data_IF_497176100348
#
_entry.id   IF_497176100348
#
_cell.length_a   1.000
_cell.length_b   1.000
_cell.length_c   1.000
_cell.angle_alpha   90.00
_cell.angle_beta   90.00
_cell.angle_gamma   90.00
#
_symmetry.space_group_name_H-M   'P 1'
#
loop_
_entity.id
_entity.type
_entity.pdbx_description
1 polymer ?
#
# COMPACT_ATOMS: atom_id res chain seq x y z
N UNK A 1 -7.18 -14.14 -5.91
CA UNK A 1 -5.28 -13.73 -6.59
C UNK A 1 -4.55 -13.60 -5.48
N UNK A 2 -3.72 -14.91 -5.40
CA UNK A 2 -2.54 -14.92 -4.17
C UNK A 2 -0.90 -14.13 -5.27
N UNK A 3 -0.94 -13.45 -5.04
CA UNK A 3 0.60 -13.12 -5.73
C UNK A 3 2.12 -13.30 -5.22
N UNK A 4 2.12 -14.09 -5.62
CA UNK A 4 4.01 -14.67 -5.01
C UNK A 4 4.89 -13.83 -5.73
N UNK A 5 4.72 -12.83 -5.78
CA UNK A 5 5.70 -11.27 -5.88
C UNK A 5 5.82 -10.58 -5.22
N UNK A 6 7.07 -10.32 -4.81
CA UNK A 6 6.66 -9.22 -3.65
C UNK A 6 7.05 -7.67 -4.73
N UNK A 7 6.50 -6.68 -4.17
CA UNK A 7 6.64 -4.97 -4.84
C UNK A 7 7.75 -4.27 -3.98
N UNK A 8 8.94 -4.74 -4.02
CA UNK A 8 9.55 -4.50 -3.97
C UNK A 8 10.51 -2.18 -4.95
N UNK A 9 10.06 -1.21 -3.84
CA UNK A 9 10.32 -0.06 -4.47
C UNK A 9 11.72 0.70 -4.33
N UNK A 10 12.31 0.77 -5.05
CA UNK A 10 13.76 1.59 -5.05
C UNK A 10 14.00 2.97 -5.25
N UNK A 11 14.87 3.59 -4.45
CA UNK A 11 14.76 4.90 -4.54
C UNK A 11 15.30 5.25 -6.26
N UNK A 12 14.81 6.28 -6.66
CA UNK A 12 14.78 7.19 -7.95
C UNK A 12 16.00 7.50 -8.11
N UNK A 13 16.96 7.24 -9.17
CA UNK A 13 18.47 8.42 -8.67
C UNK A 13 18.55 9.03 -9.99
N UNK A 14 18.58 10.49 -9.34
CA UNK A 14 19.17 11.45 -10.06
C UNK A 14 20.07 11.12 -11.03
N UNK A 15 20.13 11.82 -12.29
CA UNK A 15 20.71 11.36 -13.19
C UNK A 15 19.96 11.47 -14.73
N UNK A 16 20.79 12.01 -16.06
CA UNK A 16 20.62 11.87 -17.18
C UNK A 16 20.69 10.44 -17.60
N UNK A 17 19.72 9.69 -17.44
CA UNK A 17 20.11 8.33 -18.46
C UNK A 17 20.23 9.02 -19.48
N UNK A 18 21.28 8.28 -20.95
CA UNK A 18 21.30 8.39 -22.09
C UNK A 18 19.89 7.95 -23.13
N UNK A 19 19.32 7.06 -22.14
CA UNK A 19 17.88 6.88 -22.86
C UNK A 19 16.75 8.07 -23.06
N UNK A 20 16.78 8.85 -21.86
CA UNK A 20 15.53 9.75 -21.21
C UNK A 20 15.50 10.87 -21.99
N UNK A 21 15.47 11.17 -23.03
CA UNK A 21 14.90 11.82 -24.22
C UNK A 21 14.09 12.54 -23.70
N UNK A 22 13.88 13.73 -23.24
CA UNK A 22 12.73 15.06 -23.00
C UNK A 22 12.92 15.44 -21.94
N UNK A 23 12.95 16.76 -21.78
CA UNK A 23 12.56 17.95 -20.54
C UNK A 23 11.02 17.72 -19.82
N UNK A 24 11.53 17.00 -18.90
CA UNK A 24 10.31 17.10 -17.84
C UNK A 24 10.98 17.46 -16.12
N UNK A 25 9.47 18.64 -15.63
CA UNK A 25 10.01 18.62 -14.21
C UNK A 25 9.50 17.39 -13.53
N UNK A 26 9.84 15.98 -13.71
CA UNK A 26 9.53 15.06 -13.20
C UNK A 26 9.51 14.34 -12.30
N UNK A 27 8.61 14.41 -11.29
CA UNK A 27 8.86 14.10 -9.73
C UNK A 27 9.19 12.93 -9.73
N UNK A 28 10.15 12.53 -9.00
CA UNK A 28 11.32 11.45 -8.93
C UNK A 28 10.23 10.50 -7.87
N UNK A 29 8.95 9.64 -8.65
CA UNK A 29 7.40 9.34 -8.16
C UNK A 29 7.45 8.02 -8.52
N UNK A 30 7.52 6.47 -8.20
CA UNK A 30 6.81 5.35 -8.94
C UNK A 30 5.75 5.42 -8.30
N UNK A 31 4.89 5.23 -9.05
CA UNK A 31 2.97 4.86 -8.98
C UNK A 31 2.59 3.98 -9.60
N UNK A 32 1.82 2.90 -8.53
CA UNK A 32 0.95 2.11 -9.36
C UNK A 32 -0.53 2.26 -9.08
N UNK A 33 -1.25 2.04 -10.21
CA UNK A 33 -2.87 2.28 -10.27
C UNK A 33 -3.35 0.55 -10.67
N UNK A 34 -4.24 -0.01 -9.76
CA UNK A 34 -5.23 -1.26 -10.04
C UNK A 34 -6.69 -0.69 -9.77
N UNK A 35 -7.49 -1.15 -10.92
CA UNK A 35 -8.82 -1.03 -11.13
C UNK A 35 -9.30 -2.15 -11.17
N UNK A 36 -10.54 -2.65 -10.85
CA UNK A 36 -10.88 -3.74 -10.51
C UNK A 36 -12.47 -3.91 -10.40
N UNK A 37 -13.41 -4.66 -11.42
CA UNK A 37 -14.61 -4.90 -11.97
C UNK A 37 -14.77 -6.44 -10.81
N UNK A 38 -15.98 -6.49 -10.04
CA UNK A 38 -16.09 -7.54 -9.15
C UNK A 38 -17.58 -8.18 -9.92
N UNK A 39 -18.37 -8.58 -10.72
CA UNK A 39 -19.00 -9.20 -11.50
C UNK A 39 -20.34 -9.66 -10.55
N UNK A 40 -21.47 -9.57 -10.66
CA UNK A 40 -22.38 -10.01 -10.02
C UNK A 40 -22.21 -11.45 -9.32
N UNK A 41 -22.28 -12.21 -8.09
CA UNK A 41 -22.65 -13.30 -7.77
C UNK A 41 -21.11 -14.23 -7.79
N UNK A 42 -20.36 -12.68 -7.84
CA UNK A 42 -18.74 -13.33 -7.53
C UNK A 42 -17.98 -12.96 -6.42
N UNK A 43 -17.16 -13.35 -6.01
CA UNK A 43 -15.87 -13.31 -4.97
C UNK A 43 -14.94 -12.72 -5.86
N UNK A 44 -14.07 -11.49 -4.75
CA UNK A 44 -13.10 -11.68 -5.16
C UNK A 44 -11.94 -12.01 -4.10
N UNK A 45 -10.99 -11.77 -3.89
CA UNK A 45 -10.43 -12.24 -2.84
C UNK A 45 -8.56 -11.90 -2.97
N UNK A 46 -8.16 -10.85 -2.63
CA UNK A 46 -6.69 -9.95 -3.13
C UNK A 46 -6.48 -9.93 -2.00
N UNK A 47 -5.27 -11.01 -2.20
CA UNK A 47 -4.22 -10.86 -1.05
C UNK A 47 -2.54 -11.04 -1.29
N UNK A 48 -1.99 -9.90 -1.82
CA UNK A 48 -0.64 -9.66 -2.29
C UNK A 48 0.60 -9.70 -1.10
N UNK A 49 1.54 -10.18 -1.49
CA UNK A 49 2.73 -9.98 -0.78
C UNK A 49 2.32 -8.32 -0.67
N UNK A 50 3.58 -8.10 0.81
CA UNK A 50 3.51 -6.90 1.14
C UNK A 50 4.10 -5.87 0.30
N UNK A 51 4.07 -4.35 0.10
CA UNK A 51 5.28 -3.64 -0.52
C UNK A 51 6.23 -3.28 0.17
N UNK A 52 7.24 -3.46 -0.23
CA UNK A 52 8.85 -3.69 0.37
C UNK A 52 9.07 -1.93 0.11
N UNK A 53 9.02 -0.51 0.39
CA UNK A 53 9.51 0.35 0.10
C UNK A 53 11.35 0.39 0.79
N UNK A 54 12.45 0.65 -0.23
CA UNK A 54 13.55 0.79 -0.02
C UNK A 54 14.37 2.20 0.93
N UNK A 55 15.21 2.28 1.19
CA UNK A 55 15.60 3.72 1.55
C UNK A 55 15.61 4.21 0.42
N UNK A 56 15.06 6.25 0.63
CA UNK A 56 14.77 6.76 0.11
C UNK A 56 13.55 6.76 -1.30
N UNK A 57 13.10 5.74 -1.18
CA UNK A 57 11.89 5.54 -2.17
C UNK A 57 10.92 6.24 -1.83
N UNK A 58 10.18 6.73 -2.95
CA UNK A 58 9.22 7.71 -3.12
C UNK A 58 7.76 6.28 -3.72
N UNK A 59 7.20 6.00 -3.36
CA UNK A 59 6.27 5.23 -4.09
C UNK A 59 4.45 5.95 -3.87
N UNK A 60 3.40 5.99 -4.96
CA UNK A 60 2.20 5.94 -4.46
C UNK A 60 1.26 4.67 -5.31
N UNK A 61 0.52 4.33 -4.53
CA UNK A 61 -0.28 3.25 -4.81
C UNK A 61 -1.92 3.52 -4.94
N UNK A 62 -2.51 3.04 -5.90
CA UNK A 62 -4.29 3.47 -5.88
C UNK A 62 -5.06 2.06 -6.71
N UNK A 63 -5.94 1.67 -5.53
CA UNK A 63 -6.50 0.42 -6.00
C UNK A 63 -8.04 0.84 -5.54
N UNK A 64 -8.68 0.84 -7.07
CA UNK A 64 -10.54 0.78 -7.09
C UNK A 64 -11.07 -0.44 -7.01
N UNK A 65 -12.02 -0.78 -6.68
CA UNK A 65 -12.62 -2.05 -6.74
C UNK A 65 -13.97 -1.30 -6.21
N UNK A 66 -14.61 -1.64 -7.51
CA UNK A 66 -16.23 -1.78 -8.33
C UNK A 66 -16.69 -3.18 -7.70
N UNK A 67 -17.42 -3.40 -7.19
CA UNK A 67 -18.47 -4.36 -6.81
C UNK A 67 -19.87 -4.69 -7.15
N UNK A 68 -20.41 -4.90 -7.75
CA UNK A 68 -21.89 -5.29 -7.97
C UNK A 68 -22.57 -6.01 -6.95
N UNK A 69 -23.46 -5.60 -6.34
CA UNK A 69 -24.52 -5.46 -5.37
C UNK A 69 -24.50 -6.96 -5.49
N UNK A 70 -24.60 -8.09 -3.96
CA UNK A 70 -24.74 -8.85 -4.06
C UNK A 70 -23.23 -9.99 -3.95
N UNK A 71 -22.21 -9.18 -4.15
CA UNK A 71 -20.68 -10.07 -4.67
C UNK A 71 -20.35 -9.63 -3.24
N UNK A 72 -19.13 -10.83 -3.13
CA UNK A 72 -18.20 -10.29 -1.79
C UNK A 72 -16.85 -9.81 -2.66
N UNK A 73 -15.75 -9.21 -1.40
CA UNK A 73 -14.31 -9.14 -1.64
C UNK A 73 -13.85 -8.94 -0.39
N UNK A 74 -12.41 -9.23 -0.47
CA UNK A 74 -11.79 -9.33 0.75
C UNK A 74 -10.55 -9.00 0.26
N UNK A 75 -9.68 -7.77 1.02
CA UNK A 75 -8.53 -6.64 0.22
C UNK A 75 -7.72 -6.98 1.51
N UNK A 76 -6.32 -7.27 1.13
CA UNK A 76 -5.50 -6.80 2.04
C UNK A 76 -4.35 -5.28 1.22
N UNK A 77 -4.34 -4.68 2.00
CA UNK A 77 -2.83 -3.71 1.50
C UNK A 77 -2.53 -4.05 2.77
N UNK A 78 -0.96 -3.43 2.39
CA UNK A 78 0.12 -3.65 3.51
C UNK A 78 1.54 -3.36 3.20
N UNK A 79 2.27 -3.12 3.97
CA UNK A 79 3.58 -2.21 4.12
C UNK A 79 4.17 -2.73 4.84
N UNK A 80 5.62 -2.90 4.68
CA UNK A 80 6.67 -3.44 5.03
C UNK A 80 7.30 -2.32 5.81
N UNK A 81 8.31 -2.15 6.90
CA UNK A 81 9.45 -1.16 7.35
C UNK A 81 10.51 -0.77 6.26
N UNK A 82 10.56 -1.74 5.47
CA UNK A 82 11.62 -1.58 4.89
C UNK A 82 12.11 -3.05 4.61
N UNK A 83 13.84 -3.08 3.92
CA UNK A 83 14.63 -3.98 4.24
C UNK A 83 14.92 -4.04 5.94
N UNK A 84 14.89 -4.81 6.36
CA UNK A 84 14.82 -4.57 8.12
C UNK A 84 16.49 -5.87 8.02
N UNK A 85 16.54 -6.72 7.55
CA UNK A 85 17.72 -7.60 7.45
C UNK A 85 18.87 -6.94 6.97
N UNK A 86 18.77 -5.61 6.84
CA UNK A 86 20.30 -4.54 6.29
C UNK A 86 19.70 -3.09 7.06
N UNK A 87 19.10 -3.08 8.28
CA UNK A 87 18.67 -2.25 9.29
C UNK A 87 18.27 -0.41 8.75
N UNK A 88 17.60 -1.40 7.33
CA UNK A 88 16.53 -0.07 6.37
C UNK A 88 14.83 -0.26 7.33
N UNK A 89 14.50 0.52 8.41
CA UNK A 89 13.24 0.26 8.78
C UNK A 89 12.67 1.88 8.91
N UNK A 90 11.55 2.40 8.00
CA UNK A 90 10.96 3.64 7.58
C UNK A 90 12.01 4.67 7.27
N UNK A 91 12.47 4.23 6.45
CA UNK A 91 13.60 5.03 5.89
C UNK A 91 13.56 5.42 4.59
N UNK A 92 12.49 4.86 4.18
CA UNK A 92 11.71 5.31 2.22
C UNK A 92 11.37 7.42 2.55
N UNK A 93 11.16 7.98 1.61
CA UNK A 93 10.76 8.94 1.55
C UNK A 93 9.07 9.55 1.71
N UNK A 94 8.92 8.60 1.10
CA UNK A 94 7.15 8.49 0.37
C UNK A 94 6.37 7.06 0.63
N UNK A 95 5.51 6.86 1.27
CA UNK A 95 4.68 5.88 0.87
C UNK A 95 3.16 6.26 1.06
N UNK A 96 2.43 6.57 0.13
CA UNK A 96 1.01 7.09 -0.24
C UNK A 96 0.12 5.48 -1.33
N UNK A 97 -0.81 5.29 -0.15
CA UNK A 97 -2.03 4.17 -0.51
C UNK A 97 -3.27 4.84 -0.52
N UNK A 98 -3.78 4.68 -1.22
CA UNK A 98 -5.44 4.96 -1.23
C UNK A 98 -6.07 3.65 -1.80
N UNK A 99 -7.19 2.86 -0.71
CA UNK A 99 -8.14 2.04 -1.57
C UNK A 99 -9.16 2.68 -1.31
N UNK A 100 -10.52 2.50 -2.54
CA UNK A 100 -11.76 2.74 -2.63
C UNK A 100 -12.35 1.94 -3.08
N UNK A 101 -13.59 1.62 -2.82
CA UNK A 101 -14.68 0.61 -2.52
C UNK A 101 -15.49 1.02 -2.99
N UNK A 102 -16.20 0.77 -4.18
CA UNK A 102 -17.73 1.24 -4.54
C UNK A 102 -18.36 -0.27 -4.96
N UNK A 103 -19.56 0.34 -4.43
CA UNK A 103 -20.92 -0.85 -4.77
C UNK A 103 -21.86 -0.08 -5.58
N UNK A 104 -22.48 -0.96 -6.78
CA UNK A 104 -22.89 -0.33 -7.79
C UNK A 104 -23.33 1.25 -8.21
N UNK A 105 -21.74 1.73 -8.15
CA UNK A 105 -21.85 3.31 -8.10
C UNK A 105 -21.64 4.01 -7.16
N UNK A 106 -21.90 3.62 -6.15
CA UNK A 106 -21.49 4.26 -4.68
C UNK A 106 -20.40 3.98 -4.17
N UNK A 107 -19.29 5.12 -3.99
CA UNK A 107 -18.68 5.12 -2.81
C UNK A 107 -18.73 4.69 -1.50
N UNK A 108 -18.14 3.51 -1.12
CA UNK A 108 -18.61 2.85 0.60
C UNK A 108 -17.81 2.76 1.29
N UNK A 109 -16.56 2.76 1.21
CA UNK A 109 -14.99 3.04 1.68
C UNK A 109 -14.28 4.00 1.04
N UNK A 110 -13.50 4.33 1.51
CA UNK A 110 -11.91 5.32 0.84
C UNK A 110 -11.16 5.22 2.32
N UNK A 111 -10.35 4.66 2.19
CA UNK A 111 -8.84 4.29 2.91
C UNK A 111 -8.20 4.84 2.44
N UNK A 112 -7.26 6.20 2.90
CA UNK A 112 -6.22 6.85 2.63
C UNK A 112 -5.12 6.77 3.72
N UNK A 113 -3.63 6.04 3.39
CA UNK A 113 -2.55 5.51 3.80
C UNK A 113 -1.50 6.50 4.00
N UNK A 114 -1.06 7.92 4.37
CA UNK A 114 0.14 8.31 4.33
C UNK A 114 1.12 8.19 4.96
N UNK A 115 2.76 8.15 4.41
CA UNK A 115 3.57 7.96 5.45
C UNK A 115 4.90 8.68 4.85
N UNK A 116 4.65 9.41 5.35
CA UNK A 116 5.88 10.67 4.64
C UNK A 116 7.03 11.64 6.12
N UNK A 117 7.93 11.57 5.80
CA UNK A 117 8.60 12.66 6.78
C UNK A 117 8.41 13.64 6.78
N UNK A 118 8.07 14.19 8.10
CA UNK A 118 7.38 16.01 7.84
C UNK A 118 8.17 16.86 7.55
N UNK A 119 8.21 17.37 6.40
CA UNK A 119 9.21 18.40 6.06
C UNK A 119 9.09 19.53 6.37
N UNK A 120 7.97 20.01 7.37
CA UNK A 120 7.83 21.37 8.42
C UNK A 120 8.15 21.26 9.74
N UNK A 121 9.77 21.21 10.35
CA UNK A 121 9.48 20.70 11.23
C UNK A 121 8.55 22.21 12.41
N UNK A 122 7.97 22.19 12.84
CA UNK A 122 7.12 23.29 13.81
C UNK A 122 8.76 23.20 15.17
N UNK A 123 9.34 24.12 15.36
CA UNK A 123 10.60 24.99 15.50
C UNK A 123 10.37 24.57 17.29
N UNK A 124 9.23 24.55 17.90
CA UNK A 124 9.13 24.20 19.15
C UNK A 124 9.03 22.66 19.77
N UNK A 125 8.36 21.54 18.67
CA UNK A 125 8.42 20.61 19.11
C UNK A 125 9.64 19.68 18.64
N UNK A 126 9.91 18.56 18.98
CA UNK A 126 10.69 17.68 18.40
C UNK A 126 10.31 17.02 17.71
N UNK A 127 11.19 16.99 16.62
CA UNK A 127 11.33 16.18 15.16
C UNK A 127 11.08 14.34 15.10
N UNK A 128 9.74 14.01 14.77
CA UNK A 128 10.13 12.56 15.13
C UNK A 128 10.24 11.85 13.82
N UNK A 129 11.08 11.21 13.55
CA UNK A 129 10.97 9.96 12.44
C UNK A 129 9.83 9.23 12.04
N UNK A 130 9.90 8.86 10.81
CA UNK A 130 8.83 7.61 10.73
C UNK A 130 8.97 6.47 11.22
N UNK A 131 10.40 6.13 11.61
CA UNK A 131 10.81 5.01 12.54
C UNK A 131 10.25 5.36 14.15
N UNK A 132 10.37 6.40 15.10
CA UNK A 132 9.99 7.30 16.24
C UNK A 132 8.39 6.97 15.98
N UNK A 133 7.85 7.05 14.51
CA UNK A 133 5.91 6.96 14.93
C UNK A 133 5.91 5.75 14.90
N UNK A 134 6.53 4.72 14.31
CA UNK A 134 5.61 3.30 13.83
C UNK A 134 6.18 2.62 14.41
N UNK A 135 7.38 2.61 15.76
CA UNK A 135 7.92 1.71 16.80
C UNK A 135 6.97 1.31 17.50
N UNK A 136 6.80 0.06 18.00
CA UNK A 136 7.72 -1.13 17.60
C UNK A 136 7.28 -2.38 15.97
N UNK A 137 6.27 -1.21 15.38
CA UNK A 137 5.67 -2.21 14.37
C UNK A 137 6.99 -2.12 13.13
N UNK A 138 7.33 -3.43 12.38
CA UNK A 138 7.84 -3.49 11.36
C UNK A 138 6.71 -3.39 10.15
N UNK A 139 5.79 -3.70 10.21
CA UNK A 139 4.41 -3.49 9.31
C UNK A 139 3.25 -2.80 9.38
N UNK A 140 2.23 -2.53 8.67
CA UNK A 140 1.29 -2.09 9.04
C UNK A 140 0.33 -2.88 7.70
N UNK A 141 -0.88 -2.94 7.83
CA UNK A 141 -1.50 -3.47 6.99
C UNK A 141 -3.57 -2.92 7.36
N UNK A 142 -4.35 -3.03 6.17
CA UNK A 142 -5.25 -2.66 6.34
C UNK A 142 -6.19 -3.69 5.04
N UNK A 143 -6.66 -4.53 6.01
CA UNK A 143 -7.95 -5.69 5.67
C UNK A 143 -9.63 -4.86 5.02
N UNK A 144 -9.83 -4.81 3.87
CA UNK A 144 -11.48 -4.54 3.85
C UNK A 144 -12.17 -5.66 2.87
N UNK A 145 -13.26 -5.33 4.14
CA UNK A 145 -13.96 -6.89 3.59
C UNK A 145 -15.50 -6.47 3.45
N UNK A 146 -16.14 -6.88 2.43
CA UNK A 146 -17.89 -6.51 1.77
C UNK A 146 -18.22 -7.70 1.15
N UNK A 147 -19.41 -7.82 1.34
CA UNK A 147 -20.26 -8.76 1.07
C UNK A 147 -20.96 -9.34 2.16
N UNK A 148 -22.48 -10.33 1.80
CA UNK A 148 -23.16 -10.83 2.78
C UNK A 148 -22.01 -11.52 3.87
N UNK A 149 -22.65 -11.52 5.04
CA UNK A 149 -22.10 -11.80 6.36
C UNK A 149 -21.94 -13.70 6.31
N UNK A 150 -22.79 -14.47 5.26
CA UNK A 150 -23.32 -15.89 5.25
C UNK A 150 -21.77 -16.88 4.80
N UNK A 151 -20.80 -15.88 4.50
CA UNK A 151 -19.12 -16.10 4.14
C UNK A 151 -18.81 -17.51 5.12
N UNK A 152 -18.96 -18.51 5.16
CA UNK A 152 -18.77 -19.43 6.38
C UNK A 152 -17.20 -19.71 6.19
N UNK A 153 -16.35 -19.44 6.62
CA UNK A 153 -15.01 -19.65 6.29
C UNK A 153 -14.44 -20.20 7.24
N UNK A 154 -14.18 -21.18 7.57
CA UNK A 154 -13.28 -21.92 8.86
C UNK A 154 -11.67 -21.81 8.18
N UNK A 155 -10.69 -20.76 8.68
CA UNK A 155 -9.71 -20.54 8.23
C UNK A 155 -9.17 -20.54 9.69
N UNK A 156 -8.92 -21.97 10.13
CA UNK A 156 -7.44 -21.77 10.82
C UNK A 156 -5.96 -21.48 9.68
N UNK A 157 -5.37 -20.08 10.78
CA UNK A 157 -4.05 -20.28 9.93
C UNK A 157 -3.92 -19.33 11.20
N UNK A 158 -2.71 -19.90 11.83
CA UNK A 158 -1.41 -19.33 12.89
C UNK A 158 -0.59 -18.46 12.18
N UNK A 159 -0.53 -17.22 12.15
CA UNK A 159 0.79 -16.60 11.31
C UNK A 159 1.01 -16.25 13.11
N UNK A 160 2.66 -17.51 13.25
CA UNK A 160 3.64 -17.03 14.09
C UNK A 160 4.81 -16.47 12.81
N UNK A 161 5.01 -15.45 13.62
CA UNK A 161 6.01 -14.44 13.22
C UNK A 161 7.35 -15.74 14.45
N UNK A 162 8.22 -16.25 13.27
CA UNK A 162 9.40 -16.68 14.57
C UNK A 162 10.44 -15.89 14.36
#
# INVERSE_FOLDING_TARGET
>A
MLTQGSTKVFKTRPGQRLARTHTSSETDLTSQHLDVQVSPGSALILLPDPVTCFRSAKYNQIQKFHIAEGSSAVLLDWITSGRKSLGEEWVFSRYYSLNELWVDGKRIARDPLLLEEDSNPIESLPTRTLEDRLKPYSCYATILMYGPSHLSYNTKSSFGIQ
#
